data_IF_559078971195
#
_entry.id   IF_559078971195
#
_cell.length_a   1.000
_cell.length_b   1.000
_cell.length_c   1.000
_cell.angle_alpha   90.00
_cell.angle_beta   90.00
_cell.angle_gamma   90.00
#
_symmetry.space_group_name_H-M   'P 1'
#
loop_
_entity.id
_entity.type
_entity.pdbx_description
1 polymer ?
#
# COMPACT_ATOMS: atom_id res chain seq x y z
N UNK A 1 -35.09 19.66 5.07
CA UNK A 1 -33.77 18.86 4.99
C UNK A 1 -32.67 19.78 5.29
N UNK A 2 -32.12 19.13 6.27
CA UNK A 2 -30.52 20.03 6.90
C UNK A 2 -29.48 19.53 5.73
N UNK A 3 -29.14 19.80 4.90
CA UNK A 3 -28.00 19.43 4.52
C UNK A 3 -26.96 18.81 4.99
N UNK A 4 -26.90 17.51 5.18
CA UNK A 4 -26.09 16.25 5.70
C UNK A 4 -24.91 16.51 5.13
N UNK A 5 -24.21 17.21 4.10
CA UNK A 5 -23.46 17.16 3.61
C UNK A 5 -22.07 18.30 3.75
N UNK A 6 -22.58 19.59 4.44
CA UNK A 6 -21.63 20.12 4.79
C UNK A 6 -20.62 20.43 6.09
N UNK A 7 -20.98 19.00 6.68
CA UNK A 7 -20.05 18.87 7.68
C UNK A 7 -18.95 17.98 7.44
N UNK A 8 -18.77 17.33 6.12
CA UNK A 8 -17.91 16.60 6.06
C UNK A 8 -16.28 17.39 5.89
N UNK A 9 -16.71 18.04 5.47
CA UNK A 9 -14.91 18.93 5.21
C UNK A 9 -14.68 19.94 6.24
N UNK A 10 -15.36 20.07 7.45
CA UNK A 10 -14.83 20.86 8.42
C UNK A 10 -13.52 20.55 9.21
N UNK A 11 -12.35 20.83 8.43
CA UNK A 11 -10.68 20.67 9.10
C UNK A 11 -10.94 21.62 10.32
N UNK A 12 -11.03 20.75 11.60
CA UNK A 12 -10.99 21.43 12.66
C UNK A 12 -9.65 21.98 13.26
N UNK A 13 -9.12 22.93 13.82
CA UNK A 13 -7.51 23.34 13.99
C UNK A 13 -6.98 21.78 14.63
N UNK A 14 -7.34 21.00 15.04
CA UNK A 14 -6.85 19.80 15.57
C UNK A 14 -6.25 19.09 14.40
N UNK A 15 -6.98 18.39 13.54
CA UNK A 15 -7.35 18.01 12.24
C UNK A 15 -5.85 18.03 11.58
N UNK A 16 -5.89 19.84 10.98
CA UNK A 16 -5.53 20.65 10.51
C UNK A 16 -3.90 20.23 10.97
N UNK A 17 -3.70 20.88 12.15
CA UNK A 17 -1.92 20.78 12.83
C UNK A 17 -1.79 19.49 12.75
N UNK A 18 -2.37 17.64 13.08
CA UNK A 18 -2.16 16.42 12.45
C UNK A 18 -1.64 16.19 11.29
N UNK A 19 -2.73 17.09 10.40
CA UNK A 19 -2.12 17.16 8.70
C UNK A 19 -0.74 17.24 8.67
N UNK A 20 -0.38 18.90 8.64
CA UNK A 20 0.92 19.35 8.76
C UNK A 20 2.20 19.28 9.76
N UNK A 21 1.74 18.25 10.63
CA UNK A 21 2.83 17.69 11.47
C UNK A 21 3.15 16.09 10.78
N UNK A 22 2.52 15.71 10.04
CA UNK A 22 2.21 14.45 9.48
C UNK A 22 3.51 14.30 7.99
N UNK A 23 3.16 15.65 7.39
CA UNK A 23 3.71 16.18 6.48
C UNK A 23 4.97 16.22 6.51
N UNK A 24 5.55 17.45 7.84
CA UNK A 24 6.68 17.42 7.76
C UNK A 24 7.18 16.45 8.62
N UNK A 25 6.42 15.52 9.99
CA UNK A 25 7.52 14.38 9.87
C UNK A 25 7.82 13.42 8.73
N UNK A 26 6.79 13.25 7.74
CA UNK A 26 7.00 12.57 7.21
C UNK A 26 8.41 13.12 5.77
N UNK A 27 8.20 14.46 5.55
CA UNK A 27 9.31 14.91 4.89
C UNK A 27 10.83 15.03 5.86
N UNK A 28 11.19 14.89 7.15
CA UNK A 28 12.59 15.02 7.57
C UNK A 28 12.79 13.85 8.06
N UNK A 29 11.87 12.67 7.87
CA UNK A 29 12.11 11.20 8.40
C UNK A 29 12.54 10.61 6.94
N UNK A 30 12.17 11.03 5.34
CA UNK A 30 12.82 10.78 4.19
C UNK A 30 13.98 11.44 4.18
N UNK A 31 14.69 12.79 4.89
CA UNK A 31 15.38 13.54 4.42
C UNK A 31 16.57 12.84 5.41
N UNK A 32 16.20 12.53 6.57
CA UNK A 32 17.56 11.89 7.32
C UNK A 32 17.57 10.60 6.96
N UNK A 33 16.58 9.38 6.45
CA UNK A 33 17.01 8.26 5.22
C UNK A 33 17.56 8.53 4.16
N UNK A 34 17.58 9.45 3.35
CA UNK A 34 18.32 9.91 2.34
C UNK A 34 19.83 10.15 2.82
N UNK A 35 20.06 10.80 4.17
CA UNK A 35 21.32 11.31 4.81
C UNK A 35 21.99 10.08 5.28
N UNK A 36 21.52 9.02 5.63
CA UNK A 36 22.36 7.42 5.55
C UNK A 36 22.55 7.31 4.73
N UNK A 37 24.47 6.41 4.80
CA UNK A 37 25.19 5.69 4.16
C UNK A 37 25.34 4.31 5.00
N UNK A 38 24.97 2.69 3.80
CA UNK A 38 23.51 3.12 2.76
C UNK A 38 22.27 3.56 3.17
N UNK A 39 22.11 4.41 2.25
CA UNK A 39 20.40 4.55 2.39
C UNK A 39 19.39 3.51 2.62
N UNK A 40 18.68 2.69 3.49
CA UNK A 40 17.38 2.47 3.04
C UNK A 40 16.41 2.93 2.19
N UNK A 41 16.39 2.12 1.65
CA UNK A 41 15.24 2.48 0.54
C UNK A 41 13.66 3.34 1.22
N UNK A 42 13.26 4.07 0.77
CA UNK A 42 12.22 4.86 1.83
C UNK A 42 10.94 3.88 1.72
N UNK A 43 10.69 3.65 0.85
CA UNK A 43 9.26 2.03 0.74
C UNK A 43 9.72 1.33 1.60
N UNK A 44 10.70 0.86 1.97
CA UNK A 44 11.63 -0.32 2.61
C UNK A 44 10.89 -0.31 4.03
N UNK A 45 11.34 0.97 4.29
CA UNK A 45 10.79 1.64 5.94
C UNK A 45 9.72 1.26 6.53
N UNK A 46 8.69 2.34 5.18
CA UNK A 46 7.29 2.36 5.76
C UNK A 46 6.79 1.16 5.58
N UNK A 47 7.07 0.47 4.46
CA UNK A 47 6.07 -1.10 4.19
C UNK A 47 6.66 -1.99 5.53
N UNK A 48 8.01 -1.83 6.17
CA UNK A 48 8.19 -2.59 7.20
C UNK A 48 7.60 -1.81 8.61
N UNK A 49 7.59 -0.55 8.95
CA UNK A 49 6.61 -0.10 9.64
C UNK A 49 5.26 -0.68 9.73
N UNK A 50 4.65 -0.47 8.25
CA UNK A 50 3.07 -0.42 9.05
C UNK A 50 2.91 -2.27 8.59
N UNK A 51 3.79 -2.97 8.26
CA UNK A 51 3.92 -4.22 8.58
C UNK A 51 4.22 -4.82 10.29
N UNK A 52 4.97 -4.20 10.54
CA UNK A 52 4.87 -4.33 12.10
C UNK A 52 3.73 -3.41 12.95
N UNK A 53 2.87 -2.40 12.34
CA UNK A 53 1.75 -2.03 12.86
C UNK A 53 0.80 -2.90 12.78
N UNK A 54 0.91 -3.54 11.99
CA UNK A 54 -0.22 -4.31 11.43
C UNK A 54 -0.41 -5.91 12.21
N UNK A 55 1.22 -6.00 11.84
CA UNK A 55 1.14 -7.51 12.74
C UNK A 55 0.73 -7.13 14.67
N UNK A 56 1.27 -6.07 15.35
CA UNK A 56 1.04 -5.73 16.66
C UNK A 56 -0.89 -5.83 16.79
N UNK A 57 -1.48 -5.31 16.01
CA UNK A 57 -2.96 -5.48 15.57
C UNK A 57 -3.47 -7.26 15.44
N UNK A 58 -3.24 -7.30 14.67
CA UNK A 58 -2.80 -9.27 14.54
C UNK A 58 -3.32 -10.07 15.71
N UNK A 59 -2.18 -9.65 16.45
CA UNK A 59 -1.66 -10.50 17.96
C UNK A 59 -2.93 -9.95 18.24
N UNK A 60 -3.01 -8.92 18.94
CA UNK A 60 -4.49 -8.56 19.87
C UNK A 60 -5.29 -8.61 19.17
N UNK A 61 -6.00 -9.17 17.74
CA UNK A 61 -7.47 -9.31 17.29
C UNK A 61 -7.44 -10.30 16.52
N UNK A 62 -6.34 -10.92 16.57
CA UNK A 62 -6.06 -12.75 15.79
C UNK A 62 -8.05 -13.77 16.15
N UNK A 63 -8.10 -13.61 17.08
CA UNK A 63 -9.27 -14.36 17.11
C UNK A 63 -10.75 -13.72 16.41
N UNK A 64 -10.41 -12.43 15.96
CA UNK A 64 -11.67 -11.85 15.46
C UNK A 64 -11.54 -12.78 14.12
N UNK A 65 -10.63 -12.86 13.32
CA UNK A 65 -10.48 -13.46 12.15
C UNK A 65 -11.12 -14.72 11.60
N UNK A 66 -11.60 -14.81 10.68
CA UNK A 66 -12.13 -16.20 9.86
C UNK A 66 -11.36 -16.29 9.09
N UNK A 67 -11.78 -18.52 9.15
CA UNK A 67 -11.18 -19.04 8.32
C UNK A 67 -10.37 -18.69 6.78
N UNK A 68 -11.58 -17.81 6.29
CA UNK A 68 -11.78 -17.00 4.62
C UNK A 68 -10.50 -16.29 4.84
N UNK A 69 -10.17 -15.51 5.79
CA UNK A 69 -9.08 -13.76 6.19
C UNK A 69 -7.73 -14.59 5.93
N UNK A 70 -7.95 -15.60 6.63
CA UNK A 70 -6.31 -16.52 6.42
C UNK A 70 -6.35 -17.08 4.95
N UNK A 71 -7.12 -17.80 4.52
CA UNK A 71 -6.76 -18.39 2.99
C UNK A 71 -6.11 -17.45 2.02
N UNK A 72 -7.13 -16.18 2.21
CA UNK A 72 -6.97 -14.43 1.39
C UNK A 72 -5.50 -14.33 1.29
N UNK A 73 -5.10 -14.41 2.75
CA UNK A 73 -3.81 -13.52 3.37
C UNK A 73 -2.81 -14.38 2.56
N UNK A 74 -3.22 -15.63 2.79
CA UNK A 74 -2.11 -16.71 2.51
C UNK A 74 -1.93 -16.88 1.05
N UNK A 75 -3.13 -16.69 0.40
CA UNK A 75 -2.76 -16.41 -1.45
C UNK A 75 -2.47 -15.01 -1.95
N UNK A 76 -2.61 -14.10 -1.06
CA UNK A 76 -2.07 -13.06 -1.89
C UNK A 76 -0.50 -12.85 -1.23
N UNK A 77 0.34 -13.58 -0.19
CA UNK A 77 1.39 -13.42 0.02
C UNK A 77 2.01 -14.71 -0.88
N UNK A 78 1.51 -15.88 -0.77
CA UNK A 78 1.98 -16.90 -2.04
C UNK A 78 1.95 -16.32 -3.18
N UNK A 79 1.13 -15.91 -3.89
CA UNK A 79 1.11 -14.78 -5.26
C UNK A 79 2.40 -14.08 -5.16
N UNK A 80 2.68 -12.70 -4.41
CA UNK A 80 3.63 -12.04 -4.32
C UNK A 80 5.11 -12.83 -4.05
N UNK A 81 5.10 -14.40 -3.23
CA UNK A 81 6.13 -15.12 -3.19
C UNK A 81 6.59 -15.74 -4.37
N UNK A 82 5.71 -16.05 -5.20
CA UNK A 82 6.14 -16.63 -6.81
C UNK A 82 6.27 -15.67 -7.41
N UNK A 83 5.86 -14.54 -7.54
CA UNK A 83 5.75 -13.21 -8.71
C UNK A 83 7.36 -13.13 -8.52
N UNK A 84 7.99 -12.72 -7.31
CA UNK A 84 9.25 -12.38 -6.74
C UNK A 84 10.03 -13.63 -7.30
N UNK A 85 9.91 -14.25 -7.39
CA UNK A 85 10.94 -15.46 -8.45
C UNK A 85 11.07 -15.69 -9.47
N UNK A 86 10.30 -14.96 -10.65
CA UNK A 86 9.73 -14.55 -11.36
C UNK A 86 10.63 -12.82 -12.11
N UNK A 87 10.26 -12.45 -11.29
CA UNK A 87 9.88 -10.82 -11.57
C UNK A 87 11.56 -10.52 -12.01
N UNK A 88 12.05 -9.45 -12.90
CA UNK A 88 12.89 -8.79 -13.46
C UNK A 88 13.00 -7.38 -13.06
N UNK A 89 12.02 -6.77 -12.73
CA UNK A 89 12.55 -5.26 -12.40
C UNK A 89 12.94 -5.42 -10.66
N UNK A 90 12.37 -6.01 -9.99
CA UNK A 90 12.42 -6.17 -8.59
C UNK A 90 13.74 -6.94 -8.05
N UNK A 91 14.36 -7.66 -9.01
CA UNK A 91 15.10 -8.53 -8.51
C UNK A 91 17.15 -7.94 -8.25
N UNK A 92 16.84 -6.98 -9.16
CA UNK A 92 18.67 -6.15 -9.09
C UNK A 92 18.43 -5.71 -7.29
N UNK A 93 16.96 -5.16 -6.63
CA UNK A 93 17.14 -4.31 -5.38
C UNK A 93 17.29 -5.01 -4.00
N UNK A 94 18.33 -5.06 -3.35
CA UNK A 94 18.61 -6.06 -1.89
C UNK A 94 18.06 -5.29 -1.04
N UNK A 95 17.06 -6.08 -0.76
CA UNK A 95 15.72 -5.69 0.79
C UNK A 95 17.01 -5.47 1.66
N UNK A 96 17.32 -4.45 2.07
CA UNK A 96 17.64 -3.12 3.36
C UNK A 96 19.02 -3.32 2.88
N UNK A 97 19.61 -3.34 1.48
CA UNK A 97 20.78 -3.93 0.72
C UNK A 97 21.51 -4.94 1.38
N UNK A 98 20.80 -5.56 2.30
CA UNK A 98 21.37 -7.38 2.73
C UNK A 98 20.90 -8.59 1.69
N UNK A 99 19.19 -8.45 1.73
CA UNK A 99 18.95 -9.95 1.06
C UNK A 99 19.17 -9.11 -0.26
N UNK A 100 19.85 -9.97 -0.95
CA UNK A 100 19.81 -9.94 -3.00
C UNK A 100 19.38 -10.98 -3.66
N UNK A 101 19.65 -12.15 -2.92
CA UNK A 101 19.19 -13.48 -3.61
C UNK A 101 17.27 -13.27 -3.90
N UNK A 102 16.77 -14.29 -5.00
CA UNK A 102 15.41 -13.88 -5.28
C UNK A 102 14.48 -14.87 -4.06
N UNK A 103 15.13 -15.64 -3.77
CA UNK A 103 14.50 -16.83 -3.00
C UNK A 103 14.35 -15.92 -1.43
N UNK A 104 15.32 -15.07 -0.94
CA UNK A 104 15.22 -14.21 0.10
C UNK A 104 13.99 -13.38 -0.13
N UNK A 105 14.44 -12.60 -0.78
CA UNK A 105 13.02 -11.56 -1.31
C UNK A 105 11.63 -12.25 -1.81
N UNK A 106 11.71 -13.15 -2.46
CA UNK A 106 10.24 -13.68 -2.53
C UNK A 106 9.77 -14.39 -0.77
N UNK A 107 10.17 -14.69 -0.61
CA UNK A 107 10.27 -14.35 1.25
C UNK A 107 9.74 -13.80 1.98
N UNK A 108 10.66 -12.73 2.13
CA UNK A 108 10.24 -11.31 2.58
C UNK A 108 9.37 -10.80 1.73
N UNK A 109 9.01 -10.42 0.94
CA UNK A 109 7.92 -9.83 0.10
C UNK A 109 6.61 -10.24 0.62
N UNK A 110 6.83 -11.70 0.27
CA UNK A 110 5.65 -12.53 0.27
C UNK A 110 5.14 -12.87 2.31
N UNK A 111 5.47 -12.81 2.39
CA UNK A 111 5.67 -12.54 4.29
C UNK A 111 4.93 -11.11 4.53
N UNK A 112 5.96 -10.07 4.43
CA UNK A 112 5.35 -8.68 4.49
C UNK A 112 3.74 -8.54 4.08
N UNK A 113 3.45 -9.01 2.52
CA UNK A 113 2.19 -9.36 1.75
C UNK A 113 0.98 -9.66 3.42
N UNK A 114 1.39 -10.78 3.46
CA UNK A 114 0.79 -12.08 3.82
C UNK A 114 0.40 -11.22 5.70
N UNK A 115 1.17 -10.76 6.07
CA UNK A 115 1.03 -10.11 7.34
C UNK A 115 0.40 -8.40 7.35
N UNK A 116 0.84 -8.19 6.05
CA UNK A 116 -0.27 -6.64 6.24
C UNK A 116 -1.47 -6.88 5.65
N UNK A 117 -2.12 -7.94 4.88
CA UNK A 117 -2.93 -8.66 4.68
C UNK A 117 -3.97 -9.17 6.07
N UNK A 118 -3.20 -9.63 6.68
CA UNK A 118 -4.39 -10.10 7.92
C UNK A 118 -4.30 -9.23 8.85
N UNK A 119 -3.59 -8.65 9.08
CA UNK A 119 -3.50 -7.14 10.18
C UNK A 119 -4.58 -6.03 9.43
N UNK A 120 -4.41 -6.13 8.07
CA UNK A 120 -5.80 -5.21 7.71
C UNK A 120 -7.34 -5.90 7.57
N UNK A 121 -7.23 -7.39 7.46
CA UNK A 121 -8.44 -7.96 7.81
C UNK A 121 -8.98 -7.75 8.97
N UNK A 122 -7.97 -8.17 10.03
CA UNK A 122 -8.16 -7.84 11.19
C UNK A 122 -9.06 -6.88 12.08
N UNK A 123 -8.32 -5.66 11.45
CA UNK A 123 -8.63 -4.06 11.18
C UNK A 123 -10.32 -4.04 10.80
N UNK A 124 -10.58 -4.28 9.52
CA UNK A 124 -11.50 -5.00 8.71
C UNK A 124 -12.73 -5.23 9.72
N UNK A 125 -12.25 -6.43 10.52
CA UNK A 125 -13.24 -7.16 11.21
C UNK A 125 -13.98 -5.96 12.56
N UNK A 126 -13.09 -5.59 13.07
CA UNK A 126 -13.24 -4.02 14.22
C UNK A 126 -13.94 -3.09 13.74
N UNK A 127 -14.49 -2.85 12.31
CA UNK A 127 -15.10 -1.75 11.55
C UNK A 127 -14.40 -1.01 10.68
N UNK A 128 -13.05 -1.29 10.47
CA UNK A 128 -12.60 -0.48 9.57
C UNK A 128 -12.91 -0.16 8.37
N UNK A 129 -12.32 0.94 7.63
CA UNK A 129 -12.92 1.49 6.81
C UNK A 129 -13.00 1.17 5.05
N UNK A 130 -11.80 0.29 5.07
CA UNK A 130 -11.57 -0.46 4.39
C UNK A 130 -12.18 -1.60 4.33
N UNK A 131 -12.88 -2.01 3.08
CA UNK A 131 -13.86 -4.04 2.76
C UNK A 131 -12.95 -4.08 1.57
N UNK A 132 -12.26 -5.29 2.09
CA UNK A 132 -12.05 -6.51 1.14
C UNK A 132 -13.17 -7.13 1.06
N UNK A 133 -13.87 -7.07 -0.36
CA UNK A 133 -15.46 -7.69 -0.34
C UNK A 133 -15.48 -9.25 -0.61
N UNK A 134 -14.29 -9.75 -1.47
CA UNK A 134 -13.90 -11.25 -1.43
C UNK A 134 -13.84 -11.92 0.36
N UNK A 135 -13.08 -11.30 1.60
CA UNK A 135 -13.57 -11.70 2.49
C UNK A 135 -15.02 -11.96 3.50
N UNK A 136 -15.68 -11.08 2.35
CA UNK A 136 -17.16 -11.30 3.08
C UNK A 136 -18.05 -11.99 2.19
N UNK A 137 -17.41 -12.50 0.85
CA UNK A 137 -17.92 -13.61 0.08
C UNK A 137 -18.90 -13.08 -0.78
N UNK A 138 -18.59 -11.70 -0.73
CA UNK A 138 -19.07 -10.83 -1.78
C UNK A 138 -18.45 -10.95 -3.34
N UNK A 139 -18.56 -11.74 -3.89
CA UNK A 139 -17.75 -12.16 -5.07
C UNK A 139 -18.28 -11.24 -6.16
N UNK A 140 -19.64 -10.46 -5.98
CA UNK A 140 -20.34 -9.88 -6.75
C UNK A 140 -19.59 -8.36 -6.68
N UNK A 141 -19.52 -8.01 -5.90
CA UNK A 141 -18.60 -6.61 -5.37
C UNK A 141 -17.52 -6.80 -6.16
N UNK A 142 -16.46 -7.57 -5.29
CA UNK A 142 -15.57 -8.03 -5.78
C UNK A 142 -15.12 -7.80 -7.26
N UNK A 143 -15.92 -8.48 -8.02
CA UNK A 143 -15.80 -8.51 -9.68
C UNK A 143 -15.85 -7.05 -9.98
N UNK A 144 -17.12 -6.33 -9.76
CA UNK A 144 -17.53 -4.97 -10.05
C UNK A 144 -16.22 -4.25 -9.85
N UNK A 145 -15.13 -4.48 -8.67
CA UNK A 145 -14.29 -3.56 -8.48
C UNK A 145 -13.22 -3.97 -9.23
N UNK A 146 -12.77 -5.11 -9.64
CA UNK A 146 -11.63 -5.50 -10.50
C UNK A 146 -12.18 -5.05 -11.98
N UNK A 147 -13.39 -5.18 -12.29
CA UNK A 147 -13.65 -4.38 -13.71
C UNK A 147 -13.68 -2.82 -13.79
N UNK A 148 -13.90 -2.38 -12.61
CA UNK A 148 -13.79 -0.90 -12.51
C UNK A 148 -12.75 -0.61 -12.34
N UNK A 149 -11.63 -0.97 -11.95
CA UNK A 149 -10.10 -0.90 -11.59
C UNK A 149 -9.11 -0.98 -13.32
N UNK A 150 -10.06 -2.08 -14.14
CA UNK A 150 -9.44 -2.32 -14.77
C UNK A 150 -9.87 -1.39 -16.01
N UNK A 151 -11.16 -1.03 -15.98
CA UNK A 151 -11.59 -0.27 -17.11
C UNK A 151 -10.93 1.59 -16.73
N UNK A 152 -10.79 1.64 -15.53
CA UNK A 152 -9.89 3.23 -15.11
C UNK A 152 -8.22 2.93 -15.45
N UNK A 153 -7.74 1.79 -15.20
CA UNK A 153 -6.80 1.67 -15.02
C UNK A 153 -5.59 1.09 -16.58
N UNK A 154 -6.45 0.70 -17.27
CA UNK A 154 -6.23 0.43 -18.57
C UNK A 154 -5.39 1.88 -19.35
N UNK A 155 -6.96 2.61 -20.04
CA UNK A 155 -6.75 4.29 -20.14
C UNK A 155 -5.22 4.86 -19.48
N UNK A 156 -5.09 5.01 -18.07
CA UNK A 156 -4.59 5.63 -17.40
C UNK A 156 -2.94 5.06 -17.80
N UNK A 157 -2.91 3.96 -17.96
CA UNK A 157 -1.65 3.07 -18.66
C UNK A 157 -1.26 3.46 -19.45
N UNK A 158 -1.69 3.66 -20.27
CA UNK A 158 -1.43 3.62 -22.03
C UNK A 158 -1.25 5.61 -22.03
N UNK A 159 -2.19 6.24 -21.29
CA UNK A 159 -1.68 7.62 -21.37
C UNK A 159 -0.16 7.70 -20.53
N UNK A 160 0.02 6.90 -19.56
CA UNK A 160 1.39 6.91 -19.12
C UNK A 160 2.41 6.33 -19.78
N UNK A 161 2.04 5.45 -20.71
CA UNK A 161 3.01 5.00 -21.29
C UNK A 161 3.14 6.10 -22.87
N UNK A 162 2.43 6.63 -23.39
CA UNK A 162 2.41 7.35 -24.33
C UNK A 162 3.31 8.73 -23.91
N UNK A 163 3.11 9.38 -22.52
CA UNK A 163 3.91 10.94 -21.72
C UNK A 163 5.43 10.27 -22.04
N UNK A 164 5.35 8.87 -21.05
CA UNK A 164 7.08 8.51 -21.14
C UNK A 164 7.64 8.56 -22.62
N UNK A 165 6.88 8.37 -23.86
CA UNK A 165 7.18 7.51 -24.90
C UNK A 165 7.78 9.19 -25.31
N UNK A 166 6.59 10.33 -25.20
CA UNK A 166 6.73 11.48 -26.16
C UNK A 166 7.96 12.48 -25.06
N UNK A 167 8.05 12.30 -23.64
CA UNK A 167 8.65 12.61 -23.09
C UNK A 167 10.05 12.86 -23.26
N UNK A 168 10.77 11.19 -23.28
CA UNK A 168 12.01 10.65 -22.52
C UNK A 168 12.32 9.63 -24.21
N UNK A 169 11.81 10.23 -25.46
CA UNK A 169 12.30 9.59 -26.35
C UNK A 169 12.01 8.14 -26.17
N UNK A 170 11.70 7.32 -25.00
CA UNK A 170 12.31 5.69 -25.08
C UNK A 170 10.85 5.05 -25.94
N UNK A 171 10.99 4.53 -26.79
CA UNK A 171 10.19 3.38 -27.93
C UNK A 171 9.51 2.75 -26.76
N UNK A 172 8.59 2.08 -26.59
CA UNK A 172 7.96 1.46 -25.67
C UNK A 172 8.54 0.35 -26.42
N UNK A 173 9.42 -0.18 -25.94
CA UNK A 173 10.05 -1.74 -26.31
C UNK A 173 8.93 -2.48 -25.46
N UNK A 174 7.80 -3.27 -26.33
CA UNK A 174 7.13 -4.18 -25.42
C UNK A 174 7.48 -5.41 -25.09
N UNK A 175 7.72 -5.56 -23.93
CA UNK A 175 8.34 -6.44 -23.25
C UNK A 175 7.28 -7.85 -23.29
N UNK A 176 7.51 -8.90 -23.13
CA UNK A 176 6.91 -10.09 -23.45
C UNK A 176 6.11 -10.07 -22.58
N UNK A 177 4.46 -10.19 -22.64
CA UNK A 177 3.24 -10.27 -22.25
C UNK A 177 3.28 -11.04 -20.14
N UNK A 178 4.34 -11.84 -20.32
CA UNK A 178 3.93 -12.36 -19.23
C UNK A 178 5.13 -11.51 -18.07
N UNK A 179 6.14 -11.51 -18.48
CA UNK A 179 7.32 -11.09 -17.49
C UNK A 179 6.36 -9.68 -16.98
N UNK A 180 5.86 -9.10 -17.90
CA UNK A 180 5.38 -7.39 -17.92
C UNK A 180 4.09 -7.71 -16.54
N UNK A 181 3.12 -9.08 -17.06
CA UNK A 181 2.44 -9.21 -16.43
C UNK A 181 2.93 -9.27 -14.98
N UNK A 182 3.67 -10.20 -14.44
CA UNK A 182 4.30 -10.90 -13.08
C UNK A 182 4.69 -9.22 -12.50
N UNK A 183 5.65 -8.82 -13.35
CA UNK A 183 5.98 -7.28 -12.68
C UNK A 183 5.15 -6.34 -12.32
N UNK A 184 4.21 -6.50 -12.98
CA UNK A 184 2.94 -5.36 -12.54
C UNK A 184 2.00 -5.63 -11.40
N UNK A 185 2.36 -7.04 -11.03
CA UNK A 185 1.03 -7.93 -9.70
C UNK A 185 1.84 -7.35 -8.71
N UNK A 186 3.52 -7.10 -8.26
CA UNK A 186 4.20 -6.84 -7.13
C UNK A 186 3.53 -5.65 -6.18
N UNK A 187 3.98 -4.32 -7.53
CA UNK A 187 2.81 -3.00 -7.27
C UNK A 187 1.69 -2.90 -6.69
N UNK A 188 0.54 -3.84 -8.45
CA UNK A 188 -0.77 -3.67 -7.96
C UNK A 188 -1.11 -4.92 -6.27
N UNK A 189 -0.52 -5.41 -5.74
CA UNK A 189 -1.03 -6.10 -5.02
C UNK A 189 -0.51 -5.47 -3.68
N UNK A 190 0.68 -5.77 -3.23
CA UNK A 190 1.70 -5.22 -2.32
C UNK A 190 1.10 -3.55 -2.07
N UNK A 191 1.42 -2.48 -2.75
CA UNK A 191 1.05 -1.24 -2.66
C UNK A 191 -0.91 -1.11 -2.12
N UNK A 192 -1.33 -1.87 -2.50
CA UNK A 192 -3.08 -2.05 -2.05
C UNK A 192 -3.18 -2.23 -0.88
N UNK A 193 -2.32 -3.88 -0.40
CA UNK A 193 -2.53 -4.31 0.79
C UNK A 193 -2.01 -3.15 1.94
N UNK A 194 -0.13 -2.97 1.23
CA UNK A 194 0.56 -1.97 2.57
C UNK A 194 -0.42 -0.99 2.66
N UNK A 195 -0.65 -0.12 1.72
CA UNK A 195 -0.78 1.59 1.97
C UNK A 195 -2.49 1.77 2.52
N UNK A 196 -3.34 0.93 1.10
CA UNK A 196 -4.95 1.20 1.20
C UNK A 196 -5.05 0.22 2.04
N UNK A 197 -5.00 -1.07 2.46
CA UNK A 197 -5.87 -1.67 3.35
C UNK A 197 -4.83 -1.76 4.50
N UNK A 198 -3.66 -2.09 4.71
CA UNK A 198 -3.27 -1.94 6.41
C UNK A 198 -2.68 -0.51 6.85
N UNK A 199 -2.13 0.49 6.16
CA UNK A 199 -1.86 1.28 7.00
C UNK A 199 -2.86 2.21 6.56
N UNK A 200 -4.10 2.30 5.59
CA UNK A 200 -5.13 3.41 5.83
C UNK A 200 -5.77 2.52 7.20
N UNK A 201 -6.11 1.35 7.30
CA UNK A 201 -6.63 0.64 8.59
C UNK A 201 -6.31 1.30 9.99
N UNK A 202 -4.69 0.81 9.94
CA UNK A 202 -3.96 1.45 10.88
C UNK A 202 -4.29 2.51 11.96
N UNK A 203 -3.67 3.92 10.65
CA UNK A 203 -4.36 5.15 10.47
C UNK A 203 -5.42 5.76 11.36
N UNK A 204 -6.43 5.03 10.84
CA UNK A 204 -8.00 5.41 11.46
C UNK A 204 -8.16 4.46 12.76
N UNK A 205 -7.55 3.57 13.16
CA UNK A 205 -7.90 3.28 14.71
C UNK A 205 -6.95 4.20 15.41
N UNK A 206 -5.92 4.56 15.09
CA UNK A 206 -5.42 5.55 15.66
C UNK A 206 -6.57 7.18 15.65
N UNK A 207 -6.66 7.32 14.68
CA UNK A 207 -7.35 8.23 14.86
C UNK A 207 -8.89 8.83 15.11
N UNK A 208 -9.44 7.55 15.04
CA UNK A 208 -10.98 7.14 15.38
C UNK A 208 -11.17 7.53 16.95
N UNK A 209 -10.77 7.57 17.98
CA UNK A 209 -10.23 8.16 19.31
C UNK A 209 -10.75 9.26 19.25
N UNK A 210 -9.46 10.23 19.05
CA UNK A 210 -9.77 11.81 18.90
C UNK A 210 -10.56 12.47 18.18
N UNK A 211 -10.35 11.69 16.47
CA UNK A 211 -11.35 12.76 15.51
C UNK A 211 -12.46 11.23 15.00
N UNK A 212 -13.39 11.01 15.28
CA UNK A 212 -14.20 9.75 14.86
C UNK A 212 -15.15 10.46 13.81
N UNK A 213 -15.13 12.05 13.27
CA UNK A 213 -15.91 12.05 11.70
C UNK A 213 -15.07 12.52 11.29
N UNK A 214 -13.55 13.14 11.07
CA UNK A 214 -12.71 12.99 10.49
C UNK A 214 -11.70 11.74 10.27
N UNK A 215 -11.99 10.89 10.53
CA UNK A 215 -10.64 9.84 10.89
C UNK A 215 -10.37 9.16 9.56
N UNK A 216 -11.46 8.57 9.12
CA UNK A 216 -11.65 7.72 7.27
C UNK A 216 -10.87 8.77 6.95
N UNK A 217 -11.24 10.13 6.82
CA UNK A 217 -10.28 10.97 5.30
C UNK A 217 -8.86 11.29 5.71
N UNK A 218 -8.67 11.65 7.17
CA UNK A 218 -7.33 11.92 7.46
C UNK A 218 -6.76 10.61 7.33
N UNK A 219 -7.48 9.53 8.00
CA UNK A 219 -6.26 8.11 7.20
C UNK A 219 -5.87 8.00 6.11
N UNK A 220 -6.87 7.94 5.49
CA UNK A 220 -6.73 7.95 4.14
C UNK A 220 -5.94 8.91 3.10
N UNK A 221 -6.04 10.14 3.54
CA UNK A 221 -5.40 10.94 2.91
C UNK A 221 -3.65 11.18 3.06
N UNK A 222 -3.26 10.57 4.64
CA UNK A 222 -1.84 10.38 5.22
C UNK A 222 -1.63 9.00 4.78
N UNK A 223 -2.29 7.78 4.46
CA UNK A 223 -1.89 6.90 3.64
C UNK A 223 -1.84 6.92 2.35
N UNK A 224 -2.09 7.74 1.31
CA UNK A 224 -1.90 8.27 0.38
C UNK A 224 -0.93 8.80 0.13
N UNK A 225 -0.39 10.06 1.33
CA UNK A 225 1.09 11.19 0.91
C UNK A 225 1.77 10.22 1.36
N UNK A 226 1.97 9.33 2.25
CA UNK A 226 2.93 7.89 2.78
C UNK A 226 3.03 7.31 1.39
N UNK A 227 2.04 6.74 0.61
CA UNK A 227 2.74 5.75 -0.27
C UNK A 227 3.27 6.68 -1.19
N UNK A 228 3.07 8.01 -1.88
CA UNK A 228 3.41 9.26 -2.48
C UNK A 228 4.77 9.37 -2.60
N UNK A 229 5.41 9.70 -1.46
CA UNK A 229 6.36 10.02 -0.63
C UNK A 229 7.47 9.01 -0.58
N UNK A 230 6.68 7.27 -0.46
CA UNK A 230 7.77 6.32 -0.68
C UNK A 230 8.71 6.02 -2.32
N UNK A 231 7.67 7.10 -3.31
CA UNK A 231 8.10 7.17 -4.71
C UNK A 231 9.38 7.73 -5.06
N UNK A 232 9.79 8.64 -4.15
CA UNK A 232 10.37 9.96 -4.46
C UNK A 232 11.77 9.81 -4.01
N UNK A 233 12.67 8.65 -3.66
CA UNK A 233 13.61 8.13 -3.36
C UNK A 233 14.42 8.14 -4.87
N UNK A 234 14.41 7.85 -6.03
CA UNK A 234 14.80 8.26 -7.49
C UNK A 234 15.19 9.81 -7.42
N UNK A 235 14.38 11.29 -6.64
CA UNK A 235 14.74 12.48 -7.56
C UNK A 235 15.58 13.24 -6.39
N UNK A 236 16.04 12.27 -5.45
CA UNK A 236 16.97 12.71 -4.86
C UNK A 236 18.90 11.81 -4.90
N UNK A 237 19.05 11.04 -5.42
CA UNK A 237 20.31 10.27 -5.89
C UNK A 237 21.23 10.72 -6.74
N UNK A 238 20.40 11.01 -7.48
CA UNK A 238 20.43 12.11 -8.57
C UNK A 238 21.52 12.83 -8.48
#
# INVERSE_FOLDING_TARGET
MKNKYSTLFRFDRLSTTLVVTAIITIFLARAWLASSIPAPRTFEVFDTLTVAGAFLVLVKSHRNLRRDDWIIALILGAVIGVEMLFASLFSPYPFFGIVRDKIGQAWIRGSLTFLAALGGLAIMRQGGPVQLHAANGNWRETSRGILLGLAMGLPLALLNVFALQMTQGQSAQWQKPMPALLDALQPGIVEEVIYRFALWGLLWLILQRSLPQQAIWLAGLLAMLTHTYSHFDDLFIQ
#
